data_IF_701028466761
#
_entry.id   IF_701028466761
#
_cell.length_a   1.000
_cell.length_b   1.000
_cell.length_c   1.000
_cell.angle_alpha   90.00
_cell.angle_beta   90.00
_cell.angle_gamma   90.00
#
_symmetry.space_group_name_H-M   'P 1'
#
loop_
_entity.id
_entity.type
_entity.pdbx_description
1 polymer ?
#
# COMPACT_ATOMS: atom_id res chain seq x y z
N UNK A 1 18.99 -18.64 3.31
CA UNK A 1 18.38 -17.46 3.46
C UNK A 1 16.44 -18.39 3.32
N UNK A 2 15.36 -18.22 3.84
CA UNK A 2 14.13 -18.18 3.68
C UNK A 2 13.39 -17.46 2.28
N UNK A 3 13.49 -17.89 1.43
CA UNK A 3 12.38 -17.51 -0.04
C UNK A 3 11.31 -16.92 0.94
N UNK A 4 11.21 -15.63 1.08
CA UNK A 4 10.58 -14.74 0.99
C UNK A 4 9.46 -15.38 -0.09
N UNK A 5 8.01 -15.66 0.57
CA UNK A 5 7.17 -16.10 -0.53
C UNK A 5 6.81 -14.94 -1.18
N UNK A 6 6.52 -15.16 -2.71
CA UNK A 6 6.20 -14.60 -3.27
C UNK A 6 4.69 -13.42 -3.72
N UNK A 7 4.63 -12.34 -3.03
CA UNK A 7 3.50 -11.84 -2.85
C UNK A 7 3.41 -10.36 -2.90
N UNK A 8 2.07 -10.05 -4.11
CA UNK A 8 1.87 -8.82 -4.13
C UNK A 8 1.51 -8.01 -2.67
N UNK A 9 2.69 -6.94 -2.85
CA UNK A 9 3.17 -5.57 -1.82
C UNK A 9 2.37 -4.67 -2.34
N UNK A 10 1.23 -4.03 -1.83
CA UNK A 10 0.99 -2.41 -2.44
C UNK A 10 0.97 -1.92 -0.98
N UNK A 11 1.96 -0.74 -1.22
CA UNK A 11 2.58 0.18 -0.55
C UNK A 11 1.98 1.89 -0.59
N UNK A 12 1.44 1.62 0.06
CA UNK A 12 0.58 3.55 0.40
C UNK A 12 1.58 4.12 0.98
N UNK A 13 2.00 5.14 -0.04
CA UNK A 13 3.26 6.53 0.27
C UNK A 13 2.91 7.63 0.23
N UNK A 14 3.31 8.68 0.82
CA UNK A 14 3.44 10.45 0.77
C UNK A 14 3.84 10.05 -1.07
N UNK A 15 3.09 10.85 -2.00
CA UNK A 15 3.74 11.30 -3.03
C UNK A 15 3.56 12.85 -3.84
N UNK A 16 4.47 13.45 -3.77
CA UNK A 16 3.83 15.09 -4.14
C UNK A 16 3.35 15.77 -3.61
N UNK A 17 1.79 15.68 -4.16
CA UNK A 17 0.78 16.36 -3.61
C UNK A 17 -0.32 15.72 -2.85
N UNK A 18 0.27 14.38 -2.30
CA UNK A 18 -0.96 13.76 -1.70
C UNK A 18 -0.23 12.39 -1.25
N UNK A 19 -1.05 11.01 -1.34
CA UNK A 19 -1.02 9.70 -1.04
C UNK A 19 -1.05 8.92 -2.32
N UNK A 20 -0.32 7.77 -2.46
CA UNK A 20 0.10 6.75 -3.92
C UNK A 20 -0.32 5.16 -3.25
N UNK A 21 -0.47 4.39 -4.35
CA UNK A 21 -0.20 3.27 -4.07
C UNK A 21 0.54 3.23 -5.13
N UNK A 22 2.15 2.53 -4.34
CA UNK A 22 3.02 1.50 -5.11
C UNK A 22 3.28 0.41 -4.64
N UNK A 23 3.32 -0.42 -6.14
CA UNK A 23 3.07 -1.78 -6.60
C UNK A 23 4.09 -2.22 -7.22
N UNK A 24 5.05 -3.29 -7.27
CA UNK A 24 6.18 -3.58 -8.31
C UNK A 24 7.21 -2.45 -8.68
N UNK A 25 7.17 -1.30 -7.63
CA UNK A 25 7.93 0.10 -8.03
C UNK A 25 7.07 0.73 -8.83
N UNK A 26 6.09 0.83 -9.24
CA UNK A 26 4.84 1.44 -9.90
C UNK A 26 3.74 2.35 -8.96
N UNK A 27 4.04 3.98 -9.06
CA UNK A 27 2.50 4.39 -8.70
C UNK A 27 1.48 4.34 -9.15
N UNK A 28 0.52 4.51 -8.52
CA UNK A 28 -0.34 4.40 -8.72
C UNK A 28 -2.01 5.00 -7.87
N UNK A 29 -3.18 5.37 -8.36
CA UNK A 29 -4.29 5.64 -7.41
C UNK A 29 -3.44 6.96 -6.70
N UNK A 30 -3.11 8.17 -7.69
CA UNK A 30 -2.59 9.20 -6.71
C UNK A 30 -4.15 9.72 -5.76
N UNK A 31 -4.22 10.14 -4.65
CA UNK A 31 -5.12 11.23 -4.29
C UNK A 31 -4.84 12.15 -3.16
N UNK A 32 -4.94 13.12 -3.01
CA UNK A 32 -4.81 14.16 -1.73
C UNK A 32 -5.38 13.49 -0.68
N UNK A 33 -6.11 12.57 -0.63
CA UNK A 33 -6.53 11.62 0.51
C UNK A 33 -6.32 10.51 0.37
N UNK A 34 -5.53 9.90 1.86
CA UNK A 34 -5.04 8.74 2.60
C UNK A 34 -6.12 7.82 2.32
N UNK A 35 -7.59 8.11 2.78
CA UNK A 35 -7.97 6.91 2.70
C UNK A 35 -8.52 6.55 1.15
N UNK A 36 -8.33 7.13 0.61
CA UNK A 36 -8.88 6.86 -0.62
C UNK A 36 -7.79 6.12 -1.54
N UNK A 37 -6.47 6.50 -1.27
CA UNK A 37 -5.24 5.89 -1.09
C UNK A 37 -4.91 4.02 -0.79
N UNK A 38 -5.87 3.96 0.53
CA UNK A 38 -6.04 2.82 1.16
C UNK A 38 -6.85 2.39 0.80
N UNK A 39 -8.00 2.95 0.39
CA UNK A 39 -9.35 1.77 -0.33
C UNK A 39 -8.83 1.32 -1.61
N UNK A 40 -7.97 2.29 -2.48
CA UNK A 40 -7.43 1.68 -3.43
C UNK A 40 -6.37 0.55 -3.63
N UNK A 41 -5.40 0.03 -2.24
CA UNK A 41 -4.40 -0.84 -1.78
C UNK A 41 -5.22 -1.83 -1.61
N UNK A 42 -6.24 -1.80 -1.09
CA UNK A 42 -7.30 -2.99 -0.58
C UNK A 42 -7.90 -3.41 -1.79
N UNK A 43 -8.80 -3.04 -2.29
CA UNK A 43 -9.21 -3.07 -3.32
C UNK A 43 -7.86 -4.13 -4.31
N UNK A 44 -6.97 -3.81 -4.55
CA UNK A 44 -5.52 -4.52 -5.28
C UNK A 44 -5.39 -5.77 -4.92
N UNK A 45 -5.05 -5.73 -3.24
CA UNK A 45 -5.11 -6.56 -2.72
C UNK A 45 -6.29 -8.07 -2.32
N UNK A 46 -7.18 -7.75 -2.66
CA UNK A 46 -8.39 -8.53 -2.47
C UNK A 46 -8.37 -8.85 -4.07
N UNK A 47 -8.01 -8.24 -5.35
CA UNK A 47 -8.09 -8.85 -6.43
C UNK A 47 -6.75 -10.02 -6.42
N UNK A 48 -5.45 -9.49 -5.69
CA UNK A 48 -4.55 -10.53 -5.74
C UNK A 48 -5.15 -11.84 -4.79
N UNK A 49 -5.65 -11.21 -3.70
CA UNK A 49 -6.53 -12.67 -3.20
C UNK A 49 -7.56 -13.65 -3.73
N UNK A 50 -8.30 -13.04 -4.52
CA UNK A 50 -9.60 -13.62 -5.49
C UNK A 50 -8.33 -14.36 -6.52
N UNK A 51 -7.12 -14.13 -7.27
CA UNK A 51 -6.44 -14.58 -8.08
C UNK A 51 -5.43 -15.65 -7.08
N UNK A 52 -5.34 -15.80 -6.07
CA UNK A 52 -4.94 -17.18 -5.03
C UNK A 52 -3.27 -16.72 -4.92
N UNK A 53 -3.12 -15.12 -5.67
CA UNK A 53 -2.03 -15.05 -4.96
C UNK A 53 -1.46 -14.22 -3.29
N UNK A 54 -0.78 -14.19 -2.47
CA UNK A 54 -0.70 -13.95 -0.98
C UNK A 54 -0.27 -12.03 -1.47
N UNK A 55 -0.92 -11.62 -0.62
CA UNK A 55 -0.82 -10.53 -0.74
C UNK A 55 -0.40 -9.55 0.62
N UNK A 56 0.00 -8.29 0.74
CA UNK A 56 0.09 -7.63 1.95
C UNK A 56 0.09 -5.87 1.73
N UNK A 57 -1.14 -5.63 2.33
CA UNK A 57 -0.75 -4.22 2.40
C UNK A 57 -0.07 -3.19 2.90
N UNK A 58 0.99 -2.31 2.91
CA UNK A 58 1.57 -1.54 3.63
C UNK A 58 1.36 -0.03 3.51
N UNK A 59 1.68 0.99 4.53
CA UNK A 59 1.21 1.98 4.64
C UNK A 59 2.47 2.66 5.17
N UNK A 60 3.06 3.84 4.56
CA UNK A 60 4.23 4.39 5.06
C UNK A 60 4.16 5.73 4.82
N UNK A 61 4.66 6.31 6.18
CA UNK A 61 4.59 7.75 6.40
C UNK A 61 3.65 8.56 6.78
N UNK A 62 2.83 7.40 7.65
CA UNK A 62 1.67 7.83 8.88
C UNK A 62 2.15 7.90 9.85
N UNK A 63 2.15 9.91 9.26
CA UNK A 63 2.84 10.49 11.22
C UNK A 63 1.18 10.20 12.09
N UNK A 64 1.14 8.92 12.56
CA UNK A 64 0.48 8.79 13.56
C UNK A 64 0.36 7.84 14.74
N UNK A 65 1.37 6.99 14.81
CA UNK A 65 1.60 6.30 15.87
C UNK A 65 2.74 6.72 16.78
N UNK A 66 2.98 7.49 17.05
CA UNK A 66 4.56 8.22 17.75
C UNK A 66 3.94 9.23 18.77
N UNK A 67 3.56 8.79 20.20
CA UNK A 67 3.18 9.27 21.31
C UNK A 67 3.49 11.13 21.05
N UNK A 68 2.23 11.98 21.93
CA UNK A 68 2.76 13.05 22.43
C UNK A 68 4.04 12.85 23.29
N UNK A 69 4.81 13.69 23.43
CA UNK A 69 5.84 14.09 24.82
C UNK A 69 5.58 15.22 25.32
#
# INVERSE_FOLDING_TARGET
MRNAPDRAIFTVVRHETGWAVEHDGEFSDMSPDKEVAKAAANKRARAAQDAGKPCLVRIVGEHGFFNAA
#
